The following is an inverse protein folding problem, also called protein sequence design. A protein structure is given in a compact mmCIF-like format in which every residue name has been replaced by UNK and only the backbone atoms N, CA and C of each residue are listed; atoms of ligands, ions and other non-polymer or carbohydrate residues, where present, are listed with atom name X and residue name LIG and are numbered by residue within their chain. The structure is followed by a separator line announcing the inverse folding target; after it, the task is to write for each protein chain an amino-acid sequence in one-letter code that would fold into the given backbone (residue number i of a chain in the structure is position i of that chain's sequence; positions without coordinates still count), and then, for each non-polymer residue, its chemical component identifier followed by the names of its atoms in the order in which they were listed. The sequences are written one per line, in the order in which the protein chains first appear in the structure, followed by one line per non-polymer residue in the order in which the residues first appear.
data_IF_329888059797
#
_entry.id   IF_329888059797
#
_cell.length_a   1.000
_cell.length_b   1.000
_cell.length_c   1.000
_cell.angle_alpha   90.00
_cell.angle_beta   90.00
_cell.angle_gamma   90.00
#
_symmetry.space_group_name_H-M   'P 1'
#
loop_
_entity.id
_entity.type
_entity.pdbx_description
1 polymer ?
#
# COMPACT_ATOMS: atom_id res chain seq x y z
N UNK A 1 50.72 -15.69 3.56
CA UNK A 1 50.84 -16.85 4.15
C UNK A 1 50.24 -16.71 5.76
N UNK A 2 50.31 -15.73 6.30
CA UNK A 2 50.24 -15.39 8.13
C UNK A 2 48.63 -15.91 8.28
N UNK A 3 47.79 -15.62 7.21
CA UNK A 3 46.22 -15.60 7.42
C UNK A 3 45.58 -17.20 6.79
N UNK A 4 46.25 -18.35 5.96
CA UNK A 4 46.09 -19.63 5.96
C UNK A 4 46.83 -20.00 7.00
N UNK A 5 47.66 -20.14 8.07
CA UNK A 5 48.18 -20.61 9.43
C UNK A 5 47.08 -20.35 10.37
N UNK A 6 46.42 -19.11 10.36
CA UNK A 6 45.55 -19.05 11.44
C UNK A 6 43.90 -19.50 10.90
N UNK A 7 43.66 -19.57 9.93
CA UNK A 7 42.59 -20.69 9.17
C UNK A 7 42.58 -22.20 9.64
N UNK A 8 43.54 -22.42 9.24
CA UNK A 8 43.73 -23.85 9.80
C UNK A 8 43.77 -24.58 11.07
N UNK A 9 44.38 -23.32 12.33
CA UNK A 9 44.45 -23.70 13.52
C UNK A 9 43.36 -23.46 14.34
N UNK A 10 42.19 -22.96 13.72
CA UNK A 10 40.78 -22.61 13.70
C UNK A 10 39.99 -23.16 13.72
N UNK A 11 40.33 -24.23 12.12
CA UNK A 11 39.85 -25.22 11.64
C UNK A 11 40.14 -26.48 12.72
N UNK A 12 41.11 -27.07 13.00
CA UNK A 12 41.78 -27.95 13.89
C UNK A 12 41.03 -27.86 15.19
N UNK A 13 41.00 -26.82 15.74
CA UNK A 13 40.45 -26.43 17.25
C UNK A 13 39.19 -26.92 17.32
N UNK A 14 38.00 -26.24 16.37
CA UNK A 14 36.69 -27.01 16.42
C UNK A 14 36.54 -28.36 15.50
N UNK A 15 37.51 -29.11 15.20
CA UNK A 15 37.19 -30.40 14.47
C UNK A 15 37.76 -30.92 16.03
N UNK A 16 38.84 -30.70 16.94
CA UNK A 16 39.27 -31.42 18.25
C UNK A 16 38.06 -31.30 19.30
N UNK A 17 37.67 -29.67 19.45
CA UNK A 17 36.46 -29.69 20.30
C UNK A 17 34.88 -31.00 19.92
N UNK A 18 34.84 -30.91 18.81
CA UNK A 18 33.83 -32.03 18.54
C UNK A 18 34.63 -33.65 18.67
N UNK A 19 35.71 -33.54 18.47
CA UNK A 19 35.91 -35.28 18.95
C UNK A 19 36.41 -35.49 20.35
N UNK A 20 36.57 -34.34 21.33
CA UNK A 20 36.71 -34.56 22.64
C UNK A 20 34.98 -34.80 23.21
N UNK A 21 34.36 -34.08 22.75
CA UNK A 21 32.86 -34.86 23.59
C UNK A 21 32.25 -36.08 22.49
N UNK A 22 32.42 -36.85 21.82
CA UNK A 22 32.44 -38.07 21.21
C UNK A 22 33.00 -39.43 22.34
N UNK A 23 34.12 -39.12 23.11
CA UNK A 23 33.78 -40.44 23.92
C UNK A 23 33.84 -40.02 25.01
N UNK A 24 33.18 -41.28 25.77
CA UNK A 24 32.52 -41.66 27.00
C UNK A 24 31.68 -40.94 27.65
N UNK A 25 30.34 -40.54 27.00
CA UNK A 25 29.37 -40.07 27.82
C UNK A 25 28.08 -40.91 27.89
N UNK A 26 28.39 -42.13 28.63
CA UNK A 26 27.14 -42.77 28.84
C UNK A 26 26.72 -42.61 30.07
N UNK A 27 26.38 -41.09 29.85
CA UNK A 27 25.90 -40.67 30.99
C UNK A 27 24.33 -40.03 31.17
N UNK A 28 23.81 -40.56 31.93
CA UNK A 28 21.74 -40.64 32.29
C UNK A 28 21.61 -39.24 31.46
N UNK A 29 21.21 -38.55 30.61
CA UNK A 29 20.56 -37.62 29.70
C UNK A 29 18.97 -37.48 29.93
N UNK A 30 18.85 -36.68 30.85
CA UNK A 30 17.40 -36.54 31.02
C UNK A 30 16.63 -36.13 29.85
N UNK A 31 15.79 -36.89 28.88
CA UNK A 31 15.38 -35.73 27.90
C UNK A 31 14.73 -34.59 28.10
N UNK A 32 14.58 -33.48 29.16
CA UNK A 32 14.84 -32.20 28.51
C UNK A 32 15.96 -31.99 28.39
N UNK A 33 17.29 -32.17 29.06
CA UNK A 33 18.64 -32.14 29.17
C UNK A 33 19.23 -32.21 27.33
N UNK A 34 18.63 -32.77 27.09
CA UNK A 34 19.18 -33.58 25.69
C UNK A 34 18.88 -32.52 24.72
N UNK A 35 17.19 -32.14 24.64
CA UNK A 35 16.78 -30.67 23.60
C UNK A 35 17.82 -29.48 24.25
N UNK A 36 17.93 -28.97 24.85
CA UNK A 36 18.50 -27.74 25.45
C UNK A 36 20.20 -28.04 24.46
N UNK A 37 20.78 -28.97 25.14
CA UNK A 37 21.92 -29.19 23.87
C UNK A 37 21.92 -29.26 22.71
N UNK A 38 20.93 -29.93 21.86
CA UNK A 38 20.66 -29.71 20.46
C UNK A 38 20.64 -28.00 20.26
N UNK A 39 19.83 -27.91 20.64
CA UNK A 39 19.12 -26.26 20.48
C UNK A 39 20.37 -25.30 20.75
N UNK A 40 21.29 -25.95 21.87
CA UNK A 40 22.75 -25.02 21.73
C UNK A 40 23.59 -25.01 20.18
N UNK A 41 23.62 -26.38 20.10
CA UNK A 41 24.38 -26.90 19.10
C UNK A 41 23.92 -26.10 17.64
N UNK A 42 23.04 -26.07 17.23
CA UNK A 42 21.99 -25.79 16.23
C UNK A 42 21.78 -23.99 16.22
N UNK A 43 22.14 -23.41 17.19
CA UNK A 43 22.09 -21.86 17.81
C UNK A 43 23.70 -21.39 17.27
N UNK A 44 25.11 -22.58 17.78
CA UNK A 44 26.01 -22.46 17.58
C UNK A 44 26.17 -22.58 15.84
N UNK A 45 25.69 -23.42 15.31
CA UNK A 45 25.86 -24.09 13.71
C UNK A 45 25.16 -22.86 12.85
N UNK A 46 24.24 -21.94 13.62
CA UNK A 46 23.77 -20.84 13.05
C UNK A 46 24.27 -19.70 12.95
N UNK A 47 24.95 -19.07 14.13
CA UNK A 47 25.83 -18.64 14.67
C UNK A 47 26.98 -18.53 13.46
N UNK A 48 27.75 -19.51 13.21
CA UNK A 48 28.95 -19.94 12.25
C UNK A 48 28.30 -19.72 10.88
N UNK A 49 27.46 -20.41 10.76
CA UNK A 49 26.95 -20.30 9.25
C UNK A 49 27.08 -18.90 8.59
N UNK A 50 26.00 -17.70 9.86
CA UNK A 50 25.95 -16.72 9.22
C UNK A 50 27.27 -15.82 9.39
N UNK A 51 28.42 -16.22 10.33
CA UNK A 51 29.50 -15.55 10.34
C UNK A 51 30.60 -16.19 8.89
N UNK A 52 30.55 -17.12 8.82
CA UNK A 52 30.60 -17.43 7.59
C UNK A 52 30.02 -16.51 6.22
N UNK A 53 29.05 -16.58 6.26
CA UNK A 53 28.33 -16.29 5.36
C UNK A 53 28.53 -14.66 4.84
N UNK A 54 28.68 -13.93 6.07
CA UNK A 54 29.34 -12.35 6.37
C UNK A 54 30.71 -12.24 5.79
N UNK A 55 31.30 -13.41 5.63
CA UNK A 55 32.80 -13.39 5.37
C UNK A 55 33.27 -13.65 4.25
N UNK A 56 32.36 -14.89 3.42
CA UNK A 56 32.10 -15.41 2.21
C UNK A 56 31.71 -13.89 1.22
N UNK A 57 30.70 -13.26 1.44
CA UNK A 57 30.11 -12.08 1.30
C UNK A 57 31.10 -10.78 0.90
N UNK A 58 32.13 -10.81 2.23
CA UNK A 58 33.31 -9.50 1.87
C UNK A 58 34.21 -10.17 1.23
N UNK A 59 35.04 -11.41 0.79
CA UNK A 59 35.79 -11.82 -0.01
C UNK A 59 35.49 -11.43 -1.16
N UNK A 60 33.33 -12.24 -1.63
CA UNK A 60 33.07 -11.63 -2.85
C UNK A 60 33.29 -10.54 -2.81
N UNK A 61 33.15 -9.10 -2.37
CA UNK A 61 33.01 -7.73 -2.82
C UNK A 61 34.19 -7.63 -2.69
N UNK A 62 35.33 -7.94 -2.16
CA UNK A 62 36.90 -7.62 -2.68
C UNK A 62 37.59 -8.17 -3.91
N UNK A 63 36.78 -9.52 -4.64
CA UNK A 63 37.28 -10.01 -5.73
C UNK A 63 36.30 -9.70 -7.03
N UNK A 64 35.47 -9.11 -6.79
CA UNK A 64 34.43 -8.05 -8.06
C UNK A 64 35.00 -6.70 -7.91
N UNK A 65 35.38 -6.14 -7.38
CA UNK A 65 35.43 -4.92 -7.00
C UNK A 65 34.71 -3.89 -6.90
N UNK A 66 33.42 -4.53 -6.47
CA UNK A 66 32.29 -3.89 -6.63
C UNK A 66 32.53 -3.29 -4.57
N UNK A 67 33.54 -2.25 -4.11
CA UNK A 67 32.97 -1.50 -3.04
C UNK A 67 31.96 -1.66 -2.68
N UNK A 68 31.60 -2.32 -1.58
CA UNK A 68 30.27 -1.94 -0.75
C UNK A 68 30.35 -0.42 -0.37
N UNK A 69 29.52 0.13 -1.21
CA UNK A 69 29.40 2.04 -1.02
C UNK A 69 29.63 1.78 0.66
N UNK A 70 29.95 2.28 1.24
CA UNK A 70 29.66 3.33 2.48
C UNK A 70 28.56 3.99 2.50
N UNK A 71 27.47 3.74 3.25
CA UNK A 71 26.80 4.10 3.12
C UNK A 71 26.38 5.88 3.26
N UNK A 72 26.62 6.55 2.07
CA UNK A 72 26.43 7.94 1.80
C UNK A 72 25.03 8.22 3.10
N UNK A 73 25.62 8.65 3.86
CA UNK A 73 24.51 9.21 5.00
C UNK A 73 23.32 10.19 4.00
N UNK A 74 22.81 9.56 3.31
CA UNK A 74 21.34 10.39 2.60
C UNK A 74 20.75 10.92 3.67
N UNK A 75 20.18 12.32 3.62
CA UNK A 75 19.67 13.00 4.44
C UNK A 75 17.50 12.74 3.71
N UNK A 76 17.64 11.70 3.02
CA UNK A 76 15.59 10.80 2.65
C UNK A 76 16.16 9.61 2.37
N UNK A 77 15.35 8.81 3.17
CA UNK A 77 14.88 7.45 2.98
C UNK A 77 13.37 7.80 2.40
N UNK A 78 13.41 6.74 1.64
CA UNK A 78 11.65 6.47 1.39
C UNK A 78 12.11 5.02 1.58
N UNK A 79 10.91 4.05 2.85
CA UNK A 79 10.41 2.81 2.61
C UNK A 79 9.49 2.52 1.95
N UNK A 80 8.96 1.22 1.35
CA UNK A 80 8.51 0.60 0.56
C UNK A 80 7.82 -0.93 1.30
N UNK A 81 6.84 -1.24 1.04
CA UNK A 81 6.24 -2.57 1.24
C UNK A 81 6.00 -3.38 -0.19
N UNK A 82 6.40 -2.56 -1.07
CA UNK A 82 6.65 -3.10 -2.64
C UNK A 82 5.85 -3.24 -3.40
N UNK A 83 6.09 -3.23 -4.28
CA UNK A 83 5.09 -2.75 -6.07
C UNK A 83 3.82 -1.90 -5.91
N UNK A 84 2.86 -2.59 -4.97
CA UNK A 84 1.72 -2.74 -5.15
C UNK A 84 1.31 -1.01 -4.43
N UNK A 85 2.52 -0.03 -3.52
CA UNK A 85 2.91 1.44 -3.57
C UNK A 85 3.25 1.82 -4.59
N UNK A 86 3.87 1.33 -5.50
CA UNK A 86 4.49 2.38 -6.70
C UNK A 86 3.79 3.48 -7.12
N UNK A 87 2.59 3.38 -7.66
CA UNK A 87 1.97 4.34 -8.15
C UNK A 87 1.80 5.46 -7.35
N UNK A 88 1.53 5.32 -5.99
CA UNK A 88 2.43 6.92 -4.71
C UNK A 88 3.66 6.76 -5.13
N UNK A 89 4.26 6.19 -4.82
CA UNK A 89 6.23 6.74 -4.55
C UNK A 89 6.66 7.06 -6.06
N UNK A 90 5.88 6.52 -6.83
CA UNK A 90 6.65 6.67 -8.57
C UNK A 90 7.02 8.32 -8.41
N UNK A 91 5.58 9.25 -8.45
CA UNK A 91 5.64 10.50 -8.63
C UNK A 91 6.58 11.29 -7.43
N UNK A 92 7.09 10.91 -6.26
CA UNK A 92 7.64 11.44 -5.36
C UNK A 92 9.46 11.38 -5.95
N UNK A 93 9.67 9.89 -6.21
CA UNK A 93 10.88 9.61 -7.25
C UNK A 93 11.23 10.55 -7.97
N UNK A 94 10.32 10.34 -9.08
CA UNK A 94 10.34 10.99 -10.05
C UNK A 94 10.67 12.66 -10.10
N UNK A 95 10.48 12.97 -9.21
CA UNK A 95 10.87 14.97 -8.51
C UNK A 95 11.49 14.88 -7.58
N UNK A 96 11.94 14.05 -6.56
CA UNK A 96 12.98 13.99 -6.13
C UNK A 96 14.91 13.76 -7.31
N UNK A 97 14.74 13.27 -8.15
CA UNK A 97 15.48 12.81 -9.22
C UNK A 97 15.65 14.44 -9.98
N UNK A 98 14.18 14.40 -10.57
CA UNK A 98 14.32 16.51 -11.28
C UNK A 98 15.07 17.23 -10.58
N UNK A 99 14.73 17.26 -9.25
CA UNK A 99 15.45 18.77 -8.26
C UNK A 99 16.96 17.74 -7.74
N UNK A 100 17.30 16.87 -8.15
CA UNK A 100 18.87 16.85 -7.77
C UNK A 100 18.67 16.25 -6.35
N UNK A 101 17.91 15.70 -5.91
CA UNK A 101 18.29 15.24 -4.45
C UNK A 101 18.35 13.99 -4.30
N UNK A 102 19.39 13.39 -3.25
CA UNK A 102 20.05 12.31 -3.45
C UNK A 102 19.04 11.47 -2.33
N UNK A 103 19.00 10.40 -2.46
CA UNK A 103 17.68 9.57 -1.38
C UNK A 103 18.15 7.96 -1.50
N UNK A 104 17.83 7.42 -0.88
CA UNK A 104 17.94 5.97 -0.70
C UNK A 104 16.76 5.74 -0.71
N UNK A 105 15.93 4.77 -1.43
CA UNK A 105 14.68 3.50 -1.72
C UNK A 105 14.81 2.49 -1.14
N UNK A 106 14.46 1.63 -0.19
CA UNK A 106 14.45 0.50 0.62
C UNK A 106 12.76 0.10 -0.07
N UNK A 107 13.39 -1.35 -0.77
CA UNK A 107 11.86 -2.24 -0.34
C UNK A 107 12.06 -3.38 0.08
N UNK A 108 10.87 -4.22 0.59
CA UNK A 108 11.07 -5.68 0.96
C UNK A 108 10.45 -6.71 0.07
N UNK A 109 10.21 -6.03 -1.22
CA UNK A 109 9.85 -7.11 -2.40
C UNK A 109 10.87 -6.87 -4.22
N UNK A 110 10.70 -7.99 -3.86
CA UNK A 110 12.13 -8.21 -4.53
C UNK A 110 11.07 -7.58 -6.80
N UNK A 111 10.24 -7.53 -6.48
CA UNK A 111 9.53 -7.24 -7.86
C UNK A 111 9.20 -6.15 -7.85
N UNK A 112 9.53 -4.95 -6.75
CA UNK A 112 9.40 -3.60 -6.68
C UNK A 112 9.72 -3.00 -8.15
N UNK A 113 9.05 -1.59 -8.76
CA UNK A 113 9.61 -1.45 -10.16
C UNK A 113 10.92 -0.51 -9.58
N UNK A 114 10.77 0.00 -8.79
CA UNK A 114 11.98 0.72 -7.75
C UNK A 114 13.25 0.21 -8.13
N UNK A 115 13.42 -1.01 -7.83
CA UNK A 115 14.94 -1.91 -8.39
C UNK A 115 15.11 -1.63 -9.53
N UNK A 116 14.65 -1.50 -10.46
CA UNK A 116 14.96 -1.38 -12.16
C UNK A 116 15.34 0.39 -12.67
N UNK A 117 15.25 1.17 -11.63
CA UNK A 117 15.35 2.74 -12.23
C UNK A 117 17.26 2.81 -11.81
N UNK A 118 18.13 3.08 -12.65
CA UNK A 118 19.44 3.43 -12.84
C UNK A 118 19.16 4.91 -12.75
N UNK A 119 20.06 5.99 -11.99
CA UNK A 119 19.88 7.01 -11.41
C UNK A 119 20.76 7.64 -10.33
N UNK A 120 21.94 8.49 -10.79
CA UNK A 120 23.05 8.57 -9.84
C UNK A 120 22.62 9.60 -8.44
N UNK A 121 21.33 10.19 -8.22
CA UNK A 121 20.25 10.69 -7.30
C UNK A 121 19.59 9.52 -6.50
N UNK A 122 19.11 8.18 -7.01
CA UNK A 122 18.61 7.12 -6.51
C UNK A 122 19.36 6.18 -5.89
N UNK A 123 19.39 5.59 -4.88
CA UNK A 123 20.08 4.18 -4.53
C UNK A 123 19.06 3.21 -4.28
N UNK A 124 18.24 2.66 -4.71
CA UNK A 124 18.10 1.53 -4.78
C UNK A 124 18.29 0.16 -4.05
N UNK A 125 17.19 -0.07 -3.03
CA UNK A 125 18.04 -1.53 -2.00
C UNK A 125 16.61 -2.81 -1.96
N UNK A 126 16.63 -3.90 -2.23
CA UNK A 126 16.06 -4.80 -1.66
C UNK A 126 16.32 -5.14 -0.26
N UNK A 127 15.73 -5.07 0.82
CA UNK A 127 16.48 -5.19 2.23
C UNK A 127 16.03 -6.77 2.94
N UNK A 128 15.51 -7.56 1.71
CA UNK A 128 14.70 -8.90 2.14
C UNK A 128 13.45 -9.11 2.90
N UNK A 129 13.38 -9.81 2.84
CA UNK A 129 11.58 -10.30 3.61
C UNK A 129 11.70 -10.68 4.87
N UNK A 130 10.43 -10.46 5.64
CA UNK A 130 10.17 -10.91 6.99
C UNK A 130 11.01 -10.20 8.15
N UNK A 131 11.37 -10.89 9.15
CA UNK A 131 12.04 -10.36 10.20
C UNK A 131 13.22 -9.15 9.87
N UNK A 132 13.86 -10.31 9.24
CA UNK A 132 15.37 -9.59 9.07
C UNK A 132 15.40 -8.37 8.30
N UNK A 133 14.26 -8.41 7.36
CA UNK A 133 14.23 -7.06 6.68
C UNK A 133 13.75 -5.89 7.69
N UNK A 134 12.93 -6.21 8.08
CA UNK A 134 12.54 -5.04 9.44
C UNK A 134 13.75 -4.97 10.63
N UNK A 135 14.09 -5.74 10.79
CA UNK A 135 15.38 -5.56 11.52
C UNK A 135 16.58 -4.59 11.10
N UNK A 136 16.61 -4.24 9.49
CA UNK A 136 17.62 -3.40 9.14
C UNK A 136 16.97 -1.99 9.02
N UNK A 137 15.67 -2.54 8.51
CA UNK A 137 15.07 -1.02 8.37
C UNK A 137 14.51 -0.69 9.74
N UNK A 138 14.39 -1.27 10.59
CA UNK A 138 14.68 -0.56 11.89
C UNK A 138 15.93 0.05 12.51
N UNK A 139 17.11 -0.62 11.74
CA UNK A 139 18.43 -0.06 12.22
C UNK A 139 19.06 1.25 11.56
N UNK A 140 18.58 1.91 10.08
CA UNK A 140 18.71 2.83 9.30
C UNK A 140 18.78 4.01 9.96
N UNK A 141 19.75 4.76 9.70
CA UNK A 141 20.19 6.34 10.16
C UNK A 141 19.76 7.42 8.91
N UNK A 142 18.46 8.11 8.99
CA UNK A 142 18.54 9.04 8.12
C UNK A 142 17.80 10.34 8.94
N UNK A 143 18.01 11.23 8.50
CA UNK A 143 17.26 12.63 9.07
C UNK A 143 15.89 12.25 8.49
N UNK A 144 15.02 12.17 7.69
CA UNK A 144 14.13 12.04 6.84
C UNK A 144 13.68 10.57 6.43
N UNK A 145 12.39 10.01 6.77
CA UNK A 145 12.23 8.83 6.22
C UNK A 145 10.85 8.65 6.01
N UNK A 146 10.21 8.69 4.92
CA UNK A 146 9.14 9.05 4.19
C UNK A 146 8.36 7.06 4.14
N UNK A 147 7.81 7.29 4.13
CA UNK A 147 6.72 5.35 4.03
C UNK A 147 5.29 6.23 3.75
N UNK A 148 4.14 5.10 3.60
CA UNK A 148 2.70 4.68 3.19
C UNK A 148 2.59 3.30 4.58
N UNK A 149 3.62 3.11 4.63
CA UNK A 149 3.49 1.91 5.75
C UNK A 149 2.78 2.49 7.44
N UNK A 150 1.47 1.86 7.47
CA UNK A 150 0.97 2.26 9.08
C UNK A 150 1.81 1.45 9.98
N UNK A 151 1.49 1.69 10.91
CA UNK A 151 1.28 0.74 12.32
C UNK A 151 2.85 0.37 12.76
N UNK A 152 3.80 1.56 12.23
CA UNK A 152 5.22 1.18 12.24
C UNK A 152 5.77 1.54 13.81
N UNK A 153 6.29 0.49 14.68
CA UNK A 153 6.62 1.01 16.24
C UNK A 153 5.32 0.21 16.77
N UNK A 154 4.36 0.27 16.17
CA UNK A 154 3.00 -1.00 17.17
C UNK A 154 3.38 -2.04 17.69
N UNK A 155 3.04 -2.52 19.01
CA UNK A 155 3.40 -3.65 19.71
C UNK A 155 3.07 -5.07 18.93
N UNK A 156 1.57 -4.86 18.04
CA UNK A 156 1.36 -5.76 16.88
C UNK A 156 1.76 -5.66 15.58
N UNK A 157 2.60 -4.90 15.00
CA UNK A 157 3.65 -5.13 13.68
C UNK A 157 5.52 -4.83 14.30
N UNK A 158 5.77 -6.03 13.02
CA UNK A 158 7.13 -6.28 13.01
C UNK A 158 8.68 -5.04 13.15
N UNK A 159 7.52 -4.33 12.62
CA UNK A 159 8.72 -2.91 12.47
C UNK A 159 8.40 -2.13 13.71
N UNK A 160 9.66 -1.61 14.62
CA UNK A 160 10.11 -0.91 15.83
C UNK A 160 10.03 0.21 14.39
N UNK A 161 9.68 1.16 15.27
CA UNK A 161 10.06 2.81 14.92
C UNK A 161 11.73 2.95 14.93
N UNK A 162 12.25 2.87 13.70
CA UNK A 162 13.99 3.20 13.57
C UNK A 162 14.36 4.73 14.45
N UNK A 163 14.84 4.01 15.59
CA UNK A 163 15.69 4.83 16.64
C UNK A 163 16.61 6.20 16.24
N UNK A 164 16.80 5.55 14.80
CA UNK A 164 17.94 6.79 14.25
C UNK A 164 17.62 7.42 13.21
N UNK A 165 16.20 7.48 12.80
CA UNK A 165 15.36 8.46 12.28
C UNK A 165 15.08 9.53 13.00
N UNK A 166 15.08 10.90 12.56
CA UNK A 166 14.98 11.77 13.43
C UNK A 166 12.98 12.64 12.93
N UNK A 167 13.02 12.11 11.77
CA UNK A 167 11.56 12.01 11.09
C UNK A 167 10.78 11.08 10.47
N UNK A 168 10.28 10.08 11.34
CA UNK A 168 9.38 9.47 10.34
C UNK A 168 7.89 10.26 10.09
N UNK A 169 7.78 9.86 8.68
CA UNK A 169 6.57 10.95 8.18
C UNK A 169 5.85 10.03 7.40
N UNK A 170 4.64 9.48 7.43
CA UNK A 170 3.81 9.35 6.53
C UNK A 170 3.33 9.69 5.56
N UNK A 171 2.85 9.18 4.19
CA UNK A 171 2.36 9.92 3.33
C UNK A 171 0.92 9.19 3.20
N UNK A 172 -0.33 9.76 2.86
CA UNK A 172 -1.37 9.02 2.62
C UNK A 172 -1.09 8.43 1.31
N UNK A 173 -1.78 7.39 0.82
CA UNK A 173 -2.14 6.68 -0.17
C UNK A 173 -3.49 5.92 -0.99
N UNK A 174 -4.89 6.64 0.10
CA UNK A 174 -5.83 6.85 -0.49
C UNK A 174 -6.71 8.14 0.02
N UNK A 175 -8.12 8.69 -0.44
CA UNK A 175 -8.53 9.69 0.18
C UNK A 175 -9.83 9.17 1.48
N UNK A 176 -8.94 9.29 2.39
CA UNK A 176 -9.45 8.88 3.97
C UNK A 176 -9.06 10.00 5.20
N UNK A 177 -10.03 10.05 5.93
CA UNK A 177 -8.39 10.62 7.14
C UNK A 177 -7.97 9.04 7.88
N UNK A 178 -7.86 10.00 9.34
CA UNK A 178 -7.59 8.93 10.51
C UNK A 178 -8.27 7.67 10.75
N UNK A 179 -9.45 8.28 10.40
CA UNK A 179 -10.75 7.01 10.88
C UNK A 179 -10.67 5.38 10.13
N UNK A 180 -9.87 5.96 9.19
CA UNK A 180 -9.79 4.65 8.01
C UNK A 180 -8.45 3.87 8.24
N UNK A 181 -8.05 4.36 9.69
CA UNK A 181 -6.50 3.60 10.16
C UNK A 181 -6.91 2.69 11.13
N UNK A 182 -6.03 1.31 11.13
CA UNK A 182 -6.41 0.85 12.51
C UNK A 182 -5.72 1.61 13.46
N UNK A 183 -5.96 1.17 15.13
CA UNK A 183 -6.08 1.98 16.04
C UNK A 183 -4.55 2.09 16.84
N UNK A 184 -3.97 3.19 17.09
CA UNK A 184 -2.86 3.39 17.21
C UNK A 184 -1.54 3.49 16.15
N UNK A 185 -2.20 3.14 14.80
CA UNK A 185 -1.11 3.33 13.41
C UNK A 185 -0.30 4.30 13.29
N UNK A 186 -0.66 5.56 13.93
CA UNK A 186 0.11 6.95 13.36
C UNK A 186 1.06 7.25 14.61
N UNK A 187 0.84 6.44 15.94
CA UNK A 187 0.83 7.03 17.22
C UNK A 187 2.69 7.28 17.27
N UNK A 188 3.43 6.51 16.58
CA UNK A 188 5.21 7.23 16.62
C UNK A 188 5.40 7.29 15.27
N UNK A 189 5.04 8.33 14.48
CA UNK A 189 5.05 9.24 13.38
C UNK A 189 5.15 10.54 13.78
N UNK A 190 6.09 11.35 13.63
CA UNK A 190 6.64 12.37 13.40
C UNK A 190 5.75 13.50 12.52
N UNK A 191 6.01 13.05 11.38
CA UNK A 191 5.05 14.16 10.47
C UNK A 191 3.83 13.29 9.87
N UNK A 192 3.14 13.94 9.19
CA UNK A 192 1.56 13.60 8.52
C UNK A 192 1.49 14.53 7.22
N UNK A 193 1.69 13.95 5.79
CA UNK A 193 2.04 14.26 4.90
C UNK A 193 0.51 13.71 4.52
N UNK A 194 -0.77 14.79 4.27
CA UNK A 194 -1.87 14.40 4.31
C UNK A 194 -2.63 15.02 3.21
N UNK A 195 -4.00 14.27 2.86
CA UNK A 195 -4.30 14.94 1.10
C UNK A 195 -4.44 15.83 1.78
N UNK A 196 -5.53 16.77 2.43
CA UNK A 196 -5.86 18.28 2.44
C UNK A 196 -5.87 18.07 4.13
N UNK A 197 -6.33 19.81 4.79
CA UNK A 197 -6.28 20.49 5.57
C UNK A 197 -7.22 19.60 6.61
N UNK A 198 -8.05 19.10 6.29
CA UNK A 198 -9.26 18.68 6.84
C UNK A 198 -8.78 17.46 7.64
N UNK A 199 -7.68 17.06 7.35
CA UNK A 199 -7.06 15.59 7.96
C UNK A 199 -6.65 15.73 9.45
N UNK A 200 -6.14 16.98 9.15
CA UNK A 200 -5.98 17.40 10.70
C UNK A 200 -6.69 17.65 11.96
N UNK A 201 -8.07 17.99 11.85
CA UNK A 201 -9.38 17.68 12.64
C UNK A 201 -8.88 16.12 13.56
N UNK A 202 -8.74 15.16 12.55
CA UNK A 202 -8.57 13.90 13.21
C UNK A 202 -7.99 13.31 13.18
N UNK A 203 -6.57 13.69 13.12
CA UNK A 203 -5.32 14.28 13.80
C UNK A 203 -5.56 14.10 15.29
N UNK A 204 -5.72 15.63 15.51
CA UNK A 204 -5.64 16.29 16.47
C UNK A 204 -7.09 15.74 17.51
N UNK A 205 -7.69 15.19 17.11
CA UNK A 205 -9.09 14.34 18.31
C UNK A 205 -8.57 13.14 18.37
N UNK A 206 -7.33 11.90 17.74
CA UNK A 206 -6.83 11.33 18.18
C UNK A 206 -5.85 11.25 19.16
N UNK A 207 -5.13 12.64 18.92
CA UNK A 207 -3.59 12.86 19.65
C UNK A 207 -4.73 13.20 21.01
N UNK A 208 -5.43 14.04 20.80
CA UNK A 208 -5.97 14.71 22.35
C UNK A 208 -6.60 13.48 23.20
N UNK A 209 -7.45 12.42 22.81
CA UNK A 209 -7.48 11.45 23.53
C UNK A 209 -6.96 10.15 23.76
N UNK A 210 -5.40 9.63 23.14
CA UNK A 210 -4.70 8.94 23.12
C UNK A 210 -3.11 9.71 24.53
N UNK A 211 -3.37 11.22 24.36
CA UNK A 211 -2.29 12.20 25.07
C UNK A 211 -0.70 12.35 24.57
N UNK A 212 -1.04 12.06 23.14
CA UNK A 212 -0.50 12.15 22.62
C UNK A 212 0.66 13.59 22.16
N UNK A 213 1.80 13.31 21.67
CA UNK A 213 2.96 14.75 20.88
C UNK A 213 1.96 15.06 19.89
N UNK A 214 1.66 16.44 19.45
CA UNK A 214 1.13 16.45 18.24
C UNK A 214 1.84 15.95 17.21
N UNK A 215 1.68 15.55 16.00
CA UNK A 215 2.56 15.46 14.63
C UNK A 215 2.64 16.81 14.44
N UNK A 216 3.34 16.90 13.15
CA UNK A 216 3.60 17.97 12.18
C UNK A 216 2.70 17.28 11.27
N UNK A 217 1.33 18.63 10.60
CA UNK A 217 0.54 17.83 9.61
C UNK A 217 1.24 18.88 8.26
N UNK A 218 1.44 18.29 7.62
CA UNK A 218 1.46 19.24 5.83
C UNK A 218 0.63 18.62 5.13
N UNK A 219 -0.64 19.35 4.61
CA UNK A 219 -1.49 18.83 3.75
C UNK A 219 -0.77 18.69 2.08
N UNK A 220 -0.32 18.07 1.39
CA UNK A 220 0.59 17.96 0.13
C UNK A 220 -0.41 17.24 -1.05
N UNK A 221 -1.71 16.61 -0.52
CA UNK A 221 -2.43 16.13 -1.46
C UNK A 221 -2.33 14.55 -1.79
N UNK A 222 -2.35 13.75 -2.31
CA UNK A 222 -2.11 12.48 -2.79
C UNK A 222 -0.90 12.31 -4.30
N UNK A 223 0.39 11.82 -4.15
CA UNK A 223 1.04 11.32 -5.17
C UNK A 223 0.48 10.37 -5.94
N UNK A 224 -0.47 9.26 -5.28
CA UNK A 224 -1.52 8.37 -6.16
C UNK A 224 -2.08 9.14 -7.45
N UNK A 225 -2.73 9.96 -7.12
CA UNK A 225 -3.30 10.97 -7.84
C UNK A 225 -2.80 11.88 -9.19
N UNK A 226 -1.67 11.69 -9.19
CA UNK A 226 -0.85 12.75 -9.82
C UNK A 226 -0.41 11.88 -11.13
N UNK A 227 -0.06 10.47 -10.66
CA UNK A 227 -0.09 9.42 -11.66
C UNK A 227 -1.22 9.46 -12.47
N UNK A 228 -2.07 8.67 -11.73
CA UNK A 228 -3.94 8.63 -12.28
C UNK A 228 -4.34 9.86 -12.78
N UNK A 229 -4.34 11.15 -12.78
CA UNK A 229 -4.21 11.65 -13.85
C UNK A 229 -3.48 12.12 -14.68
N UNK A 230 -2.48 12.21 -14.72
CA UNK A 230 -1.45 11.97 -16.02
C UNK A 230 -1.37 10.90 -17.08
N UNK A 231 -1.78 9.91 -16.45
CA UNK A 231 -2.31 8.39 -17.13
C UNK A 231 -3.60 8.54 -17.92
N UNK A 232 -4.34 9.30 -17.35
CA UNK A 232 -6.08 9.87 -17.95
C UNK A 232 -5.78 10.99 -18.92
N UNK A 233 -4.80 11.99 -18.44
CA UNK A 233 -4.62 13.55 -19.38
C UNK A 233 -4.03 12.79 -20.84
N UNK A 234 -3.06 11.66 -20.92
CA UNK A 234 -2.22 11.16 -21.60
C UNK A 234 -3.51 10.19 -22.65
N UNK A 235 -4.34 9.55 -21.91
CA UNK A 235 -5.15 9.34 -22.76
C UNK A 235 -6.63 9.80 -23.26
N UNK A 236 -6.93 10.82 -22.55
CA UNK A 236 -8.00 12.21 -23.47
C UNK A 236 -7.36 12.14 -24.61
N UNK A 237 -5.73 12.73 -24.78
CA UNK A 237 -5.28 13.35 -25.76
C UNK A 237 -5.11 12.30 -26.89
N UNK A 238 -5.08 11.37 -27.13
CA UNK A 238 -4.68 10.05 -27.86
C UNK A 238 -6.00 9.68 -28.25
N UNK A 239 -7.64 10.11 -27.56
CA UNK A 239 -8.70 9.69 -28.05
C UNK A 239 -9.24 11.03 -28.09
N UNK A 240 -9.33 11.00 -29.75
CA UNK A 240 -9.81 11.65 -30.60
C UNK A 240 -11.04 11.35 -30.37
N UNK A 241 -12.09 10.51 -29.41
CA UNK A 241 -13.39 9.79 -29.03
C UNK A 241 -14.58 10.56 -29.78
N UNK A 242 -15.03 9.84 -30.85
CA UNK A 242 -16.60 10.01 -31.40
C UNK A 242 -17.51 9.46 -29.72
N UNK A 243 -17.92 9.91 -29.38
CA UNK A 243 -18.94 9.80 -28.43
C UNK A 243 -20.61 9.96 -29.10
N UNK A 244 -20.15 8.15 -29.46
CA UNK A 244 -21.94 8.14 -29.86
C UNK A 244 -22.81 8.20 -28.86
N UNK A 245 -23.32 9.61 -28.91
CA UNK A 245 -24.54 10.04 -28.01
C UNK A 245 -25.75 9.22 -27.83
N UNK A 246 -25.69 8.16 -28.84
CA UNK A 246 -27.08 7.01 -28.95
C UNK A 246 -26.59 5.59 -28.30
N UNK A 247 -25.45 5.12 -27.98
CA UNK A 247 -25.07 4.45 -27.39
C UNK A 247 -25.56 4.23 -25.81
N UNK A 248 -25.67 2.67 -25.60
CA UNK A 248 -26.43 2.76 -24.31
C UNK A 248 -25.36 2.38 -23.11
N UNK A 249 -25.42 3.43 -22.09
CA UNK A 249 -25.17 3.62 -20.71
C UNK A 249 -24.35 2.52 -20.47
N UNK A 250 -22.94 2.49 -19.93
CA UNK A 250 -22.27 1.61 -19.30
C UNK A 250 -21.87 1.68 -18.17
N UNK A 251 -22.35 0.91 -16.94
CA UNK A 251 -21.57 0.60 -15.48
C UNK A 251 -20.41 0.02 -15.45
N UNK A 252 -19.71 0.13 -14.57
CA UNK A 252 -18.66 -0.37 -14.19
C UNK A 252 -18.91 -1.17 -12.92
N UNK A 253 -18.99 -2.43 -12.71
CA UNK A 253 -19.32 -2.93 -11.29
C UNK A 253 -18.16 -3.24 -10.89
N UNK A 254 -17.32 -2.84 -10.06
CA UNK A 254 -16.12 -2.87 -9.15
C UNK A 254 -16.71 -3.29 -8.00
N UNK A 255 -16.58 -4.59 -7.59
CA UNK A 255 -16.79 -4.57 -5.73
C UNK A 255 -15.57 -5.07 -5.70
N UNK A 256 -15.34 -4.63 -3.82
CA UNK A 256 -14.46 -5.05 -3.19
C UNK A 256 -14.67 -6.29 -2.93
N UNK A 257 -13.59 -7.23 -2.34
CA UNK A 257 -13.05 -8.62 -2.02
C UNK A 257 -13.64 -9.28 -0.57
N UNK A 258 -14.08 -10.42 -0.75
CA UNK A 258 -14.11 -11.05 0.58
C UNK A 258 -15.77 -11.44 0.56
N UNK A 259 -16.40 -11.77 1.85
CA UNK A 259 -17.72 -12.31 2.20
C UNK A 259 -18.60 -10.99 2.63
N UNK A 260 -18.27 -9.78 2.65
CA UNK A 260 -18.67 -8.69 2.73
C UNK A 260 -18.44 -8.00 1.69
N UNK A 261 -18.43 -8.44 0.66
CA UNK A 261 -18.14 -7.54 -1.20
C UNK A 261 -19.68 -7.01 -0.82
N UNK A 262 -20.41 -6.16 -2.33
CA UNK A 262 -21.65 -6.16 -2.43
C UNK A 262 -22.20 -7.38 -2.86
N UNK A 263 -21.62 -7.71 -3.80
CA UNK A 263 -21.94 -8.99 -4.68
C UNK A 263 -22.43 -9.94 -3.65
N UNK A 264 -21.86 -10.08 -2.53
CA UNK A 264 -22.51 -11.16 -1.59
C UNK A 264 -23.19 -10.84 -0.89
N UNK A 265 -23.61 -9.75 -0.18
CA UNK A 265 -24.30 -8.52 0.57
C UNK A 265 -25.80 -8.48 -0.32
N UNK A 266 -25.79 -7.97 -1.07
CA UNK A 266 -26.94 -7.73 -2.07
C UNK A 266 -27.06 -8.63 -3.00
N UNK A 267 -26.33 -9.97 -3.65
CA UNK A 267 -26.71 -11.00 -4.47
C UNK A 267 -25.93 -10.28 -5.78
N UNK A 268 -26.37 -11.06 -6.59
CA UNK A 268 -25.93 -10.89 -8.01
C UNK A 268 -27.16 -10.76 -9.07
N UNK A 269 -28.46 -10.90 -8.52
CA UNK A 269 -29.34 -10.46 -9.80
C UNK A 269 -30.00 -9.41 -10.18
N UNK A 270 -29.77 -8.44 -9.34
CA UNK A 270 -29.79 -7.00 -9.84
C UNK A 270 -28.71 -6.50 -11.11
N UNK A 271 -27.12 -7.58 -11.60
CA UNK A 271 -26.93 -7.66 -12.79
C UNK A 271 -27.66 -8.02 -14.16
N UNK A 272 -28.74 -8.94 -14.04
CA UNK A 272 -29.60 -8.99 -14.88
C UNK A 272 -30.51 -8.64 -14.85
N UNK A 273 -31.30 -7.14 -13.65
CA UNK A 273 -32.05 -6.20 -13.96
C UNK A 273 -31.70 -4.97 -15.12
N UNK A 274 -30.26 -4.68 -14.14
CA UNK A 274 -29.24 -3.63 -15.23
C UNK A 274 -29.32 -4.59 -16.35
N UNK A 275 -29.14 -5.15 -17.34
CA UNK A 275 -28.91 -5.73 -18.84
C UNK A 275 -30.28 -5.86 -19.29
N UNK A 276 -31.26 -6.04 -18.73
CA UNK A 276 -32.48 -6.21 -19.14
C UNK A 276 -33.10 -4.80 -19.51
N UNK A 277 -32.76 -4.06 -18.39
CA UNK A 277 -33.47 -2.19 -18.92
C UNK A 277 -32.12 -1.81 -19.73
N UNK A 278 -31.47 -2.14 -20.32
CA UNK A 278 -30.26 -2.17 -21.68
C UNK A 278 -29.23 -1.58 -21.55
N UNK A 279 -28.99 -1.31 -20.08
CA UNK A 279 -27.24 -0.88 -19.82
C UNK A 279 -26.20 -1.92 -19.98
N UNK A 280 -24.86 -1.62 -20.52
CA UNK A 280 -23.92 -2.41 -20.48
C UNK A 280 -23.46 -2.39 -19.15
N UNK A 281 -22.40 -3.47 -18.72
CA UNK A 281 -21.97 -4.25 -17.57
C UNK A 281 -20.84 -3.98 -18.21
N UNK A 282 -19.62 -3.57 -17.11
CA UNK A 282 -18.16 -3.89 -17.32
C UNK A 282 -18.11 -4.62 -15.87
N UNK A 283 -17.90 -5.78 -15.71
CA UNK A 283 -17.49 -6.32 -14.27
C UNK A 283 -16.37 -6.95 -14.23
N UNK A 284 -15.73 -5.90 -13.25
CA UNK A 284 -14.32 -5.57 -12.62
C UNK A 284 -14.02 -6.32 -11.54
N UNK A 285 -14.10 -7.54 -10.63
CA UNK A 285 -13.56 -7.71 -9.93
C UNK A 285 -12.43 -7.21 -8.80
N UNK A 286 -12.07 -6.97 -7.98
CA UNK A 286 -11.19 -6.71 -6.85
C UNK A 286 -9.93 -7.53 -7.29
N UNK A 287 -8.36 -7.14 -7.75
CA UNK A 287 -7.30 -8.24 -7.77
C UNK A 287 -7.08 -9.19 -6.78
N UNK A 288 -7.95 -9.09 -5.38
CA UNK A 288 -7.81 -10.31 -4.52
C UNK A 288 -8.60 -10.92 -4.67
N UNK A 289 -9.73 -10.83 -5.32
CA UNK A 289 -10.76 -11.94 -5.58
C UNK A 289 -10.23 -12.86 -6.75
N UNK A 290 -9.61 -12.17 -7.87
CA UNK A 290 -9.04 -13.11 -8.87
C UNK A 290 -7.80 -14.09 -8.16
N UNK A 291 -7.53 -13.74 -6.90
CA UNK A 291 -6.15 -14.58 -6.24
C UNK A 291 -7.34 -15.59 -5.79
N UNK A 292 -8.11 -15.43 -4.32
CA UNK A 292 -8.47 -16.12 -3.49
C UNK A 292 -10.04 -16.37 -3.13
N UNK A 293 -10.74 -16.03 -4.69
CA UNK A 293 -12.38 -16.02 -5.08
C UNK A 293 -12.47 -16.51 -6.27
N UNK A 294 -11.41 -17.07 -6.94
CA UNK A 294 -11.94 -17.09 -8.59
C UNK A 294 -12.93 -17.89 -9.10
N UNK A 295 -13.68 -19.52 -8.04
CA UNK A 295 -14.62 -19.75 -8.38
C UNK A 295 -15.97 -19.09 -8.09
N UNK A 296 -15.95 -17.76 -7.42
CA UNK A 296 -17.17 -17.06 -7.23
C UNK A 296 -17.11 -16.08 -8.30
N UNK A 297 -15.77 -15.53 -9.21
CA UNK A 297 -16.16 -14.37 -9.78
C UNK A 297 -16.12 -15.26 -11.05
N UNK A 298 -15.92 -16.72 -11.74
CA UNK A 298 -16.22 -17.82 -12.66
C UNK A 298 -17.77 -17.76 -12.86
N UNK A 299 -18.00 -17.87 -11.72
CA UNK A 299 -19.95 -18.39 -11.41
C UNK A 299 -20.70 -16.89 -11.93
N UNK A 300 -19.77 -15.58 -11.49
CA UNK A 300 -20.83 -14.33 -12.09
C UNK A 300 -20.05 -14.91 -13.88
N UNK A 301 -19.12 -14.55 -13.66
CA UNK A 301 -18.87 -14.89 -15.56
C UNK A 301 -19.88 -15.61 -15.95
N UNK A 302 -19.65 -16.82 -15.49
CA UNK A 302 -20.96 -17.76 -16.07
C UNK A 302 -22.43 -17.48 -16.37
N UNK A 303 -22.67 -16.88 -15.34
CA UNK A 303 -24.53 -16.09 -14.97
C UNK A 303 -24.48 -15.57 -16.25
N UNK A 304 -23.85 -14.86 -16.81
CA UNK A 304 -23.59 -13.61 -16.87
C UNK A 304 -23.11 -13.30 -18.40
N UNK A 305 -22.33 -14.10 -18.91
CA UNK A 305 -21.47 -14.15 -20.14
C UNK A 305 -22.23 -13.94 -21.86
N UNK A 306 -23.70 -14.46 -21.44
CA UNK A 306 -24.40 -15.12 -22.69
C UNK A 306 -25.29 -13.65 -22.96
N UNK A 307 -25.48 -12.67 -21.93
CA UNK A 307 -26.16 -11.35 -22.13
C UNK A 307 -25.02 -10.13 -23.13
N UNK A 308 -25.88 -9.59 -24.06
CA UNK A 308 -25.29 -8.96 -25.11
C UNK A 308 -24.26 -7.99 -24.51
N UNK A 309 -25.00 -7.03 -23.14
CA UNK A 309 -24.37 -6.17 -22.49
C UNK A 309 -23.15 -6.22 -21.66
N UNK A 310 -22.86 -7.15 -21.30
CA UNK A 310 -21.94 -7.89 -19.75
C UNK A 310 -21.07 -8.09 -20.70
N UNK A 311 -19.85 -7.64 -20.16
CA UNK A 311 -18.28 -7.46 -20.56
C UNK A 311 -17.21 -8.00 -18.99
N UNK A 312 -16.49 -8.71 -18.82
CA UNK A 312 -15.40 -9.21 -18.13
C UNK A 312 -13.65 -8.13 -18.47
N UNK A 313 -13.19 -7.21 -17.50
CA UNK A 313 -12.30 -6.94 -17.12
C UNK A 313 -11.39 -7.48 -16.13
N UNK A 314 -10.25 -8.01 -16.70
CA UNK A 314 -9.37 -8.72 -15.80
C UNK A 314 -8.01 -7.63 -15.93
N UNK A 315 -7.91 -6.74 -16.78
CA UNK A 315 -6.70 -5.88 -17.12
C UNK A 315 -6.18 -5.44 -15.71
N UNK A 316 -4.85 -5.26 -15.13
CA UNK A 316 -4.15 -4.96 -14.04
C UNK A 316 -4.57 -3.41 -14.34
N UNK A 317 -4.41 -2.62 -15.67
CA UNK A 317 -5.12 -0.89 -15.73
C UNK A 317 -6.34 -1.12 -16.02
N UNK A 318 -6.91 -0.81 -15.08
CA UNK A 318 -8.15 -0.09 -14.75
C UNK A 318 -8.91 1.11 -15.73
N UNK A 319 -7.95 1.82 -16.33
CA UNK A 319 -7.76 3.20 -16.98
C UNK A 319 -8.86 3.10 -18.11
N UNK A 320 -8.76 1.83 -18.84
CA UNK A 320 -9.69 2.15 -19.84
C UNK A 320 -11.64 1.80 -19.70
N UNK A 321 -11.59 0.94 -18.48
CA UNK A 321 -12.93 0.48 -18.19
C UNK A 321 -13.60 1.79 -17.33
N UNK A 322 -12.84 2.59 -16.69
CA UNK A 322 -13.27 3.42 -15.95
C UNK A 322 -13.48 4.67 -16.57
N UNK A 323 -12.53 4.58 -18.09
CA UNK A 323 -13.15 5.68 -19.48
C UNK A 323 -14.43 5.47 -20.36
N UNK A 324 -14.57 4.38 -19.90
CA UNK A 324 -15.46 3.83 -20.72
C UNK A 324 -17.02 3.73 -20.39
N UNK A 325 -16.93 3.25 -18.94
CA UNK A 325 -17.94 4.00 -18.23
C UNK A 325 -18.72 5.09 -17.84
N UNK A 326 -20.11 5.11 -17.65
CA UNK A 326 -20.73 6.50 -17.23
C UNK A 326 -20.89 6.60 -15.81
N UNK A 327 -21.28 5.27 -14.97
CA UNK A 327 -21.00 5.54 -13.79
C UNK A 327 -20.14 4.17 -13.03
N UNK A 328 -20.26 4.29 -11.78
CA UNK A 328 -19.10 3.18 -11.21
C UNK A 328 -20.73 2.62 -10.21
N UNK A 329 -20.55 1.08 -9.79
CA UNK A 329 -21.21 0.58 -8.53
C UNK A 329 -20.28 -0.02 -8.20
N UNK A 330 -19.94 0.16 -7.02
CA UNK A 330 -19.00 0.02 -6.10
C UNK A 330 -19.67 -0.36 -4.61
N UNK A 331 -18.70 -0.77 -3.68
CA UNK A 331 -18.94 -0.54 -2.20
C UNK A 331 -18.07 0.13 -1.48
N UNK A 332 -17.71 -0.59 -0.25
CA UNK A 332 -16.49 0.33 0.57
C UNK A 332 -15.26 0.67 -0.30
N UNK A 333 -14.92 0.25 -1.07
CA UNK A 333 -13.43 0.14 -1.83
C UNK A 333 -13.22 1.48 -2.01
N UNK A 334 -11.84 1.92 -1.74
CA UNK A 334 -11.20 3.34 -2.11
C UNK A 334 -11.26 3.91 -3.56
N UNK A 335 -11.35 2.75 -4.71
CA UNK A 335 -11.74 2.99 -6.01
C UNK A 335 -12.65 3.85 -6.53
N UNK A 336 -13.93 3.86 -5.34
CA UNK A 336 -15.12 4.66 -6.06
C UNK A 336 -14.34 6.32 -5.80
N UNK A 337 -13.70 6.67 -4.81
CA UNK A 337 -13.36 7.77 -4.99
C UNK A 337 -12.28 8.23 -5.94
N UNK A 338 -11.32 7.71 -6.34
CA UNK A 338 -10.59 7.21 -7.44
C UNK A 338 -11.10 7.30 -8.71
N UNK A 339 -12.51 6.71 -9.36
CA UNK A 339 -13.07 7.04 -9.94
C UNK A 339 -13.50 8.01 -9.88
N UNK A 340 -14.59 8.94 -9.22
CA UNK A 340 -15.14 10.19 -9.13
C UNK A 340 -14.35 11.11 -9.30
N UNK A 341 -13.02 10.93 -8.70
CA UNK A 341 -12.17 12.39 -8.83
C UNK A 341 -11.38 12.47 -9.56
N UNK A 342 -11.16 11.34 -10.26
CA UNK A 342 -9.74 11.52 -11.65
C UNK A 342 -11.16 11.64 -13.02
N UNK A 343 -12.13 10.81 -12.75
CA UNK A 343 -13.19 11.20 -14.21
C UNK A 343 -14.35 12.01 -14.10
N UNK A 344 -14.71 12.15 -12.68
CA UNK A 344 -15.85 13.15 -12.67
C UNK A 344 -16.86 12.18 -12.72
N UNK A 345 -17.12 11.22 -12.53
CA UNK A 345 -18.04 10.27 -12.75
C UNK A 345 -18.86 9.71 -11.42
N UNK A 346 -20.05 9.21 -11.28
CA UNK A 346 -20.72 9.11 -9.92
C UNK A 346 -20.47 7.71 -10.01
N UNK A 347 -20.62 7.62 -7.99
CA UNK A 347 -21.04 6.06 -8.05
C UNK A 347 -22.08 5.79 -7.22
N UNK A 348 -22.94 4.98 -7.76
CA UNK A 348 -23.82 3.93 -6.81
C UNK A 348 -22.92 3.31 -5.45
N UNK A 349 -22.68 3.54 -4.10
CA UNK A 349 -22.04 2.58 -3.55
C UNK A 349 -23.02 1.59 -3.12
N UNK A 350 -22.93 0.62 -2.63
CA UNK A 350 -23.79 -0.38 -2.38
C UNK A 350 -23.28 -0.79 -0.77
N UNK A 351 -23.89 -0.38 0.10
CA UNK A 351 -23.00 -0.38 1.46
C UNK A 351 -23.59 -1.43 2.27
N UNK A 352 -22.76 -1.79 3.45
CA UNK A 352 -22.86 -2.60 4.19
C UNK A 352 -22.40 -2.56 6.16
N UNK A 353 -22.80 -3.33 6.45
CA UNK A 353 -22.65 -3.28 8.30
C UNK A 353 -21.06 -3.34 8.60
N UNK A 354 -20.47 -2.09 9.01
CA UNK A 354 -19.18 -2.59 9.50
C UNK A 354 -18.67 -2.88 10.30
N UNK A 355 -18.59 -4.36 10.83
CA UNK A 355 -18.41 -5.42 12.14
C UNK A 355 -17.06 -4.80 12.64
N UNK A 356 -16.01 -4.45 11.58
CA UNK A 356 -14.59 -4.48 12.51
C UNK A 356 -13.84 -3.10 12.51
N UNK A 357 -15.69 -1.93 13.02
CA UNK A 357 -14.95 -0.49 13.55
C UNK A 357 -14.30 -0.34 14.85
N UNK A 358 -14.48 -1.29 15.02
CA UNK A 358 -13.63 -1.36 16.55
C UNK A 358 -11.90 -1.63 16.30
N UNK A 359 -11.55 -2.11 15.45
CA UNK A 359 -10.74 -2.10 14.97
C UNK A 359 -9.66 -0.90 14.71
N UNK A 360 -10.19 -0.04 14.46
CA UNK A 360 -9.81 1.61 13.88
C UNK A 360 -10.21 3.03 14.53
N UNK A 361 -9.19 3.63 14.10
CA UNK A 361 -9.75 4.90 14.54
C UNK A 361 -11.55 5.23 15.03
N UNK A 362 -12.05 4.84 13.95
CA UNK A 362 -12.67 5.64 13.87
C UNK A 362 -13.80 5.09 14.88
N UNK A 363 -13.66 4.26 15.73
CA UNK A 363 -14.15 3.98 17.02
C UNK A 363 -14.31 5.32 18.10
N UNK A 364 -12.81 6.18 18.16
CA UNK A 364 -12.77 7.20 18.99
C UNK A 364 -13.38 8.13 18.04
N UNK A 365 -13.46 8.47 16.56
CA UNK A 365 -13.77 9.56 15.90
C UNK A 365 -15.65 9.35 15.91
N UNK A 366 -16.30 8.58 16.32
CA UNK A 366 -17.56 8.31 16.06
C UNK A 366 -18.20 7.87 14.22
N UNK A 367 -17.11 8.07 13.63
CA UNK A 367 -17.17 7.89 12.07
C UNK A 367 -16.49 7.33 11.32
N UNK A 368 -16.81 6.63 10.27
CA UNK A 368 -15.83 6.23 9.44
C UNK A 368 -15.65 6.80 7.99
N UNK A 369 -15.00 7.66 7.89
CA UNK A 369 -14.72 8.80 6.61
C UNK A 369 -15.69 8.82 5.52
N UNK A 370 -15.19 7.52 5.22
CA UNK A 370 -15.52 6.86 3.63
C UNK A 370 -17.14 6.46 3.48
N UNK A 371 -17.55 6.21 4.55
CA UNK A 371 -19.10 6.08 4.76
C UNK A 371 -20.11 7.41 4.84
N UNK A 372 -19.07 8.24 5.59
CA UNK A 372 -20.26 9.60 5.47
C UNK A 372 -19.62 10.62 4.40
N UNK A 373 -18.86 10.16 3.71
CA UNK A 373 -18.67 11.28 2.71
C UNK A 373 -18.75 10.78 1.23
N UNK A 374 -18.94 9.03 1.40
CA UNK A 374 -19.36 8.69 -0.61
C UNK A 374 -21.14 8.94 -0.91
N UNK A 375 -21.78 9.88 -0.12
CA UNK A 375 -22.96 10.36 -0.43
C UNK A 375 -22.34 11.68 -1.56
N UNK A 376 -21.47 12.30 -1.08
CA UNK A 376 -20.97 13.51 -1.83
C UNK A 376 -20.39 13.32 -3.61
N UNK A 377 -20.42 11.86 -4.02
CA UNK A 377 -19.73 11.18 -5.15
C UNK A 377 -21.00 10.49 -5.65
N UNK A 378 -22.06 10.42 -5.02
CA UNK A 378 -23.35 9.82 -5.62
C UNK A 378 -24.36 9.21 -4.70
N UNK A 379 -25.00 8.13 -4.90
CA UNK A 379 -26.03 7.42 -4.18
C UNK A 379 -25.34 6.79 -3.53
N UNK A 380 -25.50 6.95 -2.08
CA UNK A 380 -25.31 5.23 -1.20
C UNK A 380 -26.55 4.72 -0.99
N UNK A 381 -26.85 3.51 -1.04
CA UNK A 381 -27.87 2.29 -0.71
C UNK A 381 -27.82 1.51 0.24
N UNK A 382 -28.46 1.63 1.50
CA UNK A 382 -28.32 0.74 2.41
C UNK A 382 -28.87 -0.91 1.93
N UNK A 383 -28.30 -2.43 2.51
CA UNK A 383 -28.75 -3.73 2.17
C UNK A 383 -30.42 -3.67 2.43
N UNK A 384 -31.23 -3.30 3.42
CA UNK A 384 -32.92 -2.67 3.54
C UNK A 384 -33.16 -2.49 1.72
N UNK A 385 -32.84 -1.55 2.06
CA UNK A 385 -33.06 -0.91 0.72
C UNK A 385 -32.93 -1.57 -0.92
N UNK A 386 -32.34 -2.93 -0.71
CA UNK A 386 -31.84 -3.56 -2.49
C UNK A 386 -32.43 -3.70 -3.18
N UNK A 387 -33.84 -3.37 -2.93
CA UNK A 387 -35.43 -3.56 -3.91
C UNK A 387 -35.24 -2.10 -4.67
N UNK A 388 -34.10 -1.09 -4.54
CA UNK A 388 -34.11 0.46 -5.02
C UNK A 388 -33.04 0.38 -5.91
N UNK A 389 -32.01 -0.81 -6.02
CA UNK A 389 -31.16 -0.86 -6.83
C UNK A 389 -30.95 -0.06 -8.44
N UNK A 390 -32.39 -0.56 -8.71
CA UNK A 390 -32.76 -0.17 -10.44
C UNK A 390 -32.99 1.47 -10.41
N UNK A 391 -33.85 2.06 -9.31
CA UNK A 391 -34.40 3.50 -9.52
C UNK A 391 -32.84 4.36 -8.76
N UNK A 392 -32.25 3.61 -7.90
CA UNK A 392 -30.73 4.31 -7.72
C UNK A 392 -29.52 4.69 -8.87
N UNK A 393 -29.89 3.21 -9.57
CA UNK A 393 -29.23 3.35 -10.67
C UNK A 393 -29.37 4.78 -11.82
N UNK A 394 -30.40 4.86 -11.63
CA UNK A 394 -31.04 5.82 -12.53
C UNK A 394 -30.71 7.00 -12.08
N UNK A 395 -31.00 7.03 -11.00
CA UNK A 395 -30.61 8.61 -10.01
C UNK A 395 -28.90 8.66 -10.18
N UNK A 396 -28.22 8.00 -10.18
CA UNK A 396 -26.87 7.93 -9.93
C UNK A 396 -26.49 8.59 -11.63
N UNK A 397 -27.07 7.91 -12.35
CA UNK A 397 -26.57 8.31 -13.63
C UNK A 397 -27.10 9.77 -14.23
N UNK A 398 -27.90 10.39 -13.35
CA UNK A 398 -28.22 12.62 -13.45
C UNK A 398 -27.68 12.57 -12.34
N UNK A 399 -26.62 12.57 -11.44
CA UNK A 399 -25.68 13.00 -10.68
C UNK A 399 -24.64 13.96 -11.10
N UNK A 400 -24.19 15.36 -11.06
CA UNK A 400 -23.61 16.35 -11.13
C UNK A 400 -22.24 15.55 -11.12
N UNK A 401 -21.41 15.35 -11.93
CA UNK A 401 -20.28 15.88 -12.05
C UNK A 401 -19.21 16.90 -11.57
N UNK A 402 -20.32 18.06 -11.92
CA UNK A 402 -19.57 19.51 -10.96
C UNK A 402 -19.95 19.28 -9.85
N UNK A 403 -20.68 18.78 -8.99
CA UNK A 403 -20.82 18.96 -7.79
C UNK A 403 -19.72 17.37 -6.97
N UNK A 404 -19.28 16.58 -7.75
CA UNK A 404 -17.95 15.56 -7.52
C UNK A 404 -16.95 16.61 -7.69
N UNK A 405 -16.28 17.35 -8.67
CA UNK A 405 -15.48 18.05 -8.42
C UNK A 405 -15.51 18.78 -7.77
N UNK A 406 -16.09 19.84 -7.53
CA UNK A 406 -16.19 20.52 -6.07
C UNK A 406 -16.11 19.96 -4.82
N UNK A 407 -16.28 19.00 -4.49
CA UNK A 407 -16.34 17.93 -3.69
C UNK A 407 -14.72 17.68 -3.04
N UNK A 408 -14.36 17.44 -4.62
CA UNK A 408 -12.26 17.16 -4.99
C UNK A 408 -11.75 18.35 -4.21
N UNK A 409 -12.12 19.38 -4.86
CA UNK A 409 -11.67 20.42 -4.68
C UNK A 409 -10.93 20.71 -3.24
N UNK A 410 -12.32 20.65 -2.27
CA UNK A 410 -12.78 20.67 -1.07
C UNK A 410 -11.43 19.90 -0.12
N UNK A 411 -11.75 18.77 -0.69
CA UNK A 411 -10.79 17.67 0.29
C UNK A 411 -9.60 17.28 -0.21
N UNK A 412 -9.36 17.20 -1.60
CA UNK A 412 -7.93 17.21 -2.22
C UNK A 412 -7.26 18.54 -2.65
N UNK A 413 -6.01 18.62 -1.60
CA UNK A 413 -5.13 19.54 -1.99
C UNK A 413 -4.21 19.17 -3.48
N UNK A 414 -3.20 20.11 -4.19
CA UNK A 414 -2.17 20.08 -4.88
C UNK A 414 -3.01 19.09 -6.07
N UNK A 415 -3.52 19.14 -6.32
CA UNK A 415 -4.41 17.92 -7.52
C UNK A 415 -3.43 17.63 -8.43
N UNK A 416 -2.91 16.31 -8.63
CA UNK A 416 -1.85 16.67 -9.95
C UNK A 416 -0.42 16.88 -9.80
N UNK A 417 -0.52 17.48 -8.57
CA UNK A 417 1.27 17.95 -8.37
C UNK A 417 1.55 18.10 -6.94
N UNK A 418 0.67 16.76 -6.16
CA UNK A 418 1.51 16.14 -5.03
C UNK A 418 2.91 16.44 -4.47
N UNK A 419 3.31 15.60 -5.21
CA UNK A 419 5.10 15.50 -5.13
C UNK A 419 6.00 16.34 -5.48
N UNK A 420 5.53 17.09 -6.42
CA UNK A 420 5.97 18.78 -6.40
C UNK A 420 5.65 19.55 -4.77
N UNK A 421 4.81 19.41 -4.17
CA UNK A 421 5.12 19.76 -2.51
C UNK A 421 5.17 19.08 -1.28
N UNK A 422 5.75 17.57 -1.24
CA UNK A 422 6.15 16.70 -0.89
C UNK A 422 7.96 17.10 -1.19
N UNK A 423 8.39 17.24 -2.61
CA UNK A 423 9.66 17.85 -2.53
C UNK A 423 10.00 18.64 -1.84
N UNK A 424 9.36 19.91 -1.82
CA UNK A 424 9.28 21.13 -1.30
C UNK A 424 9.55 21.47 -0.03
N UNK A 425 8.26 20.44 0.66
CA UNK A 425 8.82 20.24 2.26
C UNK A 425 9.84 19.63 2.75
N UNK A 426 10.47 18.59 1.81
CA UNK A 426 11.75 17.84 2.00
C UNK A 426 13.17 19.02 2.08
N UNK A 427 12.74 19.93 1.06
CA UNK A 427 14.39 20.71 0.63
C UNK A 427 13.73 21.90 1.91
N UNK A 428 12.60 22.48 2.40
CA UNK A 428 13.26 22.95 3.43
C UNK A 428 13.26 22.18 4.78
N UNK A 429 13.36 20.86 5.12
CA UNK A 429 13.85 20.26 5.78
C UNK A 429 15.41 19.30 5.75
N UNK A 430 15.75 19.65 4.84
CA UNK A 430 16.98 19.08 4.60
C UNK A 430 18.10 20.71 4.22
N UNK A 431 17.52 21.97 4.53
CA UNK A 431 18.48 23.04 4.63
C UNK A 431 19.03 22.91 6.15
N UNK A 432 20.37 23.69 5.99
CA UNK A 432 21.05 23.89 7.06
C UNK A 432 20.54 24.68 7.97
#
# INVERSE_FOLDING_TARGET
MKYLNIFKSKVIFSSFLIFAFTKDAYAYLDPGSGNAIICLILSLAGAVLYYLKSVFYRIISIVTGKKISHEKNEKVSIFSEGKNYWLTYKPIVEELIACKISFIYYTIDIDDPALLIDNEYMHSRYVGTGDRAFAKVGSLKTPIMITTTPNIGCPTYPLRRPGKVKKLCHVWHSICDSSCYHLGCLDHYDVALTVGTWVEDSLRQVERIRKLTPKTVVPVGLPYFDELKKNYDLRISDSAQKNDKNSAKTILLAPSWGTKSCLRVYGTDFIKEVLEEGYNIIYRPHPQSLKVEMDFVNNVISDFKEYKGFSFDHDPDATESMMKSDMMISDKSGVRFDYAFIYEKPVLSLDFSTDFIDAYEAILLGRLWGDTESELIGIRLQPENRNMIMESVKKTLQYSGKEIKNFREKVLCNYGCSSEHIVDWIKNEIQP
#
